data_IF_242050496282
#
_entry.id   IF_242050496282
#
_cell.length_a   1.000
_cell.length_b   1.000
_cell.length_c   1.000
_cell.angle_alpha   90.00
_cell.angle_beta   90.00
_cell.angle_gamma   90.00
#
_symmetry.space_group_name_H-M   'P 1'
#
loop_
_entity.id
_entity.type
_entity.pdbx_description
1 polymer ?
#
# COMPACT_ATOMS: atom_id res chain seq x y z
N UNK A 1 -19.99 -4.11 15.58
CA UNK A 1 -19.08 -4.86 16.13
C UNK A 1 -18.46 -5.86 14.73
N UNK A 2 -19.69 -6.15 13.60
CA UNK A 2 -18.37 -7.31 12.90
C UNK A 2 -17.51 -6.07 11.57
N UNK A 3 -17.52 -4.63 11.81
CA UNK A 3 -17.27 -4.31 10.29
C UNK A 3 -15.96 -3.79 10.80
N UNK A 4 -15.49 -3.71 12.35
CA UNK A 4 -14.02 -3.29 13.60
C UNK A 4 -13.74 -4.86 13.01
N UNK A 5 -14.14 -5.77 13.23
CA UNK A 5 -13.36 -7.25 13.33
C UNK A 5 -12.77 -7.56 11.74
N UNK A 6 -14.31 -6.82 10.85
CA UNK A 6 -13.25 -7.33 9.41
C UNK A 6 -12.09 -6.09 8.97
N UNK A 7 -12.20 -4.88 9.36
CA UNK A 7 -11.04 -4.06 9.03
C UNK A 7 -10.06 -4.76 9.79
N UNK A 8 -9.72 -4.98 10.90
CA UNK A 8 -9.01 -6.06 11.62
C UNK A 8 -8.73 -7.09 10.63
N UNK A 9 -9.33 -7.55 10.36
CA UNK A 9 -8.46 -8.82 9.74
C UNK A 9 -8.31 -8.18 8.48
N UNK A 10 -8.53 -7.33 7.37
CA UNK A 10 -7.73 -6.86 5.61
C UNK A 10 -6.81 -5.76 6.47
N UNK A 11 -6.44 -5.38 7.64
CA UNK A 11 -5.36 -5.04 8.05
C UNK A 11 -4.17 -6.04 8.40
N UNK A 12 -4.50 -7.10 9.16
CA UNK A 12 -3.88 -8.35 9.18
C UNK A 12 -3.21 -8.45 8.02
N UNK A 13 -4.29 -8.87 7.16
CA UNK A 13 -3.68 -9.37 5.67
C UNK A 13 -2.84 -8.49 5.18
N UNK A 14 -3.00 -6.95 4.94
CA UNK A 14 -2.39 -6.11 4.13
C UNK A 14 -0.89 -5.81 5.45
N UNK A 15 -0.93 -6.34 6.10
CA UNK A 15 0.85 -6.25 6.90
C UNK A 15 1.55 -7.32 6.95
N UNK A 16 0.57 -8.67 6.75
CA UNK A 16 1.62 -10.22 6.02
C UNK A 16 1.99 -10.07 4.19
N UNK A 17 0.93 -9.54 3.73
CA UNK A 17 1.53 -9.11 2.13
C UNK A 17 2.49 -8.36 2.75
N UNK A 18 3.17 -7.39 3.13
CA UNK A 18 4.29 -6.25 3.71
C UNK A 18 5.15 -7.27 3.63
N UNK A 19 4.95 -7.60 5.11
CA UNK A 19 6.28 -8.56 5.76
C UNK A 19 6.35 -9.99 4.49
N UNK A 20 5.69 -10.80 3.62
CA UNK A 20 6.05 -11.44 2.92
C UNK A 20 6.68 -10.95 1.93
N UNK A 21 6.51 -9.23 1.11
CA UNK A 21 7.22 -8.92 0.41
C UNK A 21 8.90 -8.14 0.72
N UNK A 22 8.54 -8.19 2.42
CA UNK A 22 10.10 -7.77 3.03
C UNK A 22 11.06 -9.45 3.33
N UNK A 23 10.50 -9.96 3.02
CA UNK A 23 10.92 -11.55 3.65
C UNK A 23 11.32 -11.86 1.70
N UNK A 24 10.91 -11.80 0.76
CA UNK A 24 10.79 -12.36 -0.44
C UNK A 24 12.10 -11.23 -0.95
N UNK A 25 12.12 -10.05 -0.97
CA UNK A 25 13.34 -9.15 -1.31
C UNK A 25 14.40 -9.75 -0.65
N UNK A 26 14.47 -9.81 0.84
CA UNK A 26 15.64 -10.32 1.35
C UNK A 26 16.41 -11.59 1.12
N UNK A 27 15.67 -12.34 1.03
CA UNK A 27 15.91 -13.60 1.07
C UNK A 27 16.05 -14.57 -0.10
N UNK A 28 14.98 -13.97 -1.15
CA UNK A 28 15.12 -14.52 -2.37
C UNK A 28 15.45 -14.15 -3.68
N UNK A 29 16.06 -12.68 -3.67
CA UNK A 29 16.80 -12.84 -4.52
C UNK A 29 18.17 -11.74 -4.37
N UNK A 30 18.55 -12.84 -4.93
CA UNK A 30 20.17 -12.84 -4.32
C UNK A 30 20.87 -11.53 -5.04
N UNK A 31 21.78 -10.65 -4.30
CA UNK A 31 22.15 -9.68 -5.42
C UNK A 31 21.69 -8.36 -5.15
N UNK A 32 20.82 -8.51 -4.42
CA UNK A 32 19.61 -7.14 -4.57
C UNK A 32 19.95 -6.69 -3.38
N UNK A 33 20.14 -5.76 -2.99
CA UNK A 33 20.46 -4.85 -1.63
C UNK A 33 19.45 -3.64 -1.87
N UNK A 34 18.69 -4.02 -1.37
CA UNK A 34 17.06 -3.21 -1.14
C UNK A 34 17.29 -2.50 -0.21
N UNK A 35 17.07 -0.78 -0.38
CA UNK A 35 17.12 0.14 0.35
C UNK A 35 16.24 -0.14 1.74
N UNK A 36 16.60 -0.33 2.63
CA UNK A 36 15.16 -0.35 3.90
C UNK A 36 14.81 0.67 4.25
N UNK A 37 15.42 1.84 3.90
CA UNK A 37 14.56 2.73 4.19
C UNK A 37 13.03 3.39 2.87
N UNK A 38 13.84 2.89 1.55
CA UNK A 38 13.14 3.04 0.46
C UNK A 38 11.83 1.91 0.61
N UNK A 39 12.27 0.75 0.99
CA UNK A 39 11.42 -0.07 0.96
C UNK A 39 10.00 -0.02 2.00
N UNK A 40 10.85 0.48 3.85
CA UNK A 40 9.91 0.92 4.60
C UNK A 40 9.26 2.17 4.15
N UNK A 41 9.62 2.79 3.64
CA UNK A 41 8.90 4.38 2.93
C UNK A 41 7.86 4.02 2.14
N UNK A 42 7.80 3.04 0.95
CA UNK A 42 6.35 3.06 0.32
C UNK A 42 5.58 1.85 1.28
N UNK A 43 5.61 1.02 2.04
CA UNK A 43 5.50 0.35 2.55
C UNK A 43 4.24 1.10 3.21
N UNK A 44 4.85 2.21 4.36
CA UNK A 44 4.61 3.45 5.45
C UNK A 44 3.72 4.08 4.38
N UNK A 45 3.72 4.95 2.98
CA UNK A 45 2.92 5.27 2.32
C UNK A 45 1.82 4.50 1.45
N UNK A 46 2.14 3.79 1.92
CA UNK A 46 0.84 2.71 1.39
C UNK A 46 -0.46 1.92 2.91
N UNK A 47 0.44 2.07 3.91
CA UNK A 47 -0.44 1.64 4.87
C UNK A 47 -1.24 2.90 5.66
N UNK A 48 -0.88 4.38 5.31
CA UNK A 48 -1.31 5.37 5.46
C UNK A 48 -2.71 5.73 4.53
N UNK A 49 -2.32 4.95 3.44
CA UNK A 49 -3.58 5.29 2.66
C UNK A 49 -4.68 3.99 2.77
N UNK A 50 -4.10 2.76 3.11
CA UNK A 50 -4.95 1.62 3.63
C UNK A 50 -5.63 2.38 4.79
N UNK A 51 -4.92 2.52 5.39
CA UNK A 51 -5.55 2.98 7.18
C UNK A 51 -7.01 4.13 7.04
N UNK A 52 -6.75 5.15 5.79
CA UNK A 52 -7.31 5.76 5.90
C UNK A 52 -8.84 5.32 4.92
N UNK A 53 -8.44 4.34 3.96
CA UNK A 53 -9.85 3.62 3.48
C UNK A 53 -10.85 2.56 4.59
N UNK A 54 -9.81 1.95 5.39
CA UNK A 54 -11.11 1.16 6.77
C UNK A 54 -11.26 2.05 7.49
N UNK A 55 -10.18 3.86 7.39
CA UNK A 55 -11.37 5.24 8.50
C UNK A 55 -12.65 5.45 7.96
N UNK A 56 -12.64 5.49 6.23
CA UNK A 56 -13.87 5.64 5.71
C UNK A 56 -14.66 4.86 5.58
N UNK A 57 -14.44 3.41 5.78
CA UNK A 57 -15.56 2.22 6.23
C UNK A 57 -16.35 2.08 6.92
N UNK A 58 -15.32 2.06 8.05
CA UNK A 58 -15.82 2.34 9.45
C UNK A 58 -17.32 3.56 9.79
N UNK A 59 -16.67 4.60 8.91
CA UNK A 59 -17.34 6.16 8.98
C UNK A 59 -18.68 5.80 8.49
N UNK A 60 -19.98 6.69 9.23
CA UNK A 60 -21.01 7.06 8.24
C UNK A 60 -20.58 7.21 6.75
N UNK A 61 -19.59 8.00 6.51
CA UNK A 61 -19.28 8.56 4.99
C UNK A 61 -18.78 7.31 3.79
N UNK A 62 -19.09 6.13 4.42
CA UNK A 62 -18.46 4.91 3.29
C UNK A 62 -18.74 4.89 1.82
N UNK A 63 -19.78 5.37 1.58
CA UNK A 63 -20.26 5.72 0.25
C UNK A 63 -19.15 6.39 -0.45
N UNK A 64 -18.21 7.04 -0.09
CA UNK A 64 -17.73 8.35 -0.88
C UNK A 64 -16.14 7.19 -1.33
N UNK A 65 -15.99 6.14 -1.13
CA UNK A 65 -14.91 5.34 -0.50
C UNK A 65 -14.10 5.03 -1.80
N UNK A 66 -14.98 5.57 -3.07
CA UNK A 66 -14.18 5.00 -4.29
C UNK A 66 -13.23 6.64 -4.74
N UNK A 67 -14.27 7.80 -4.25
CA UNK A 67 -13.60 9.23 -4.25
C UNK A 67 -12.47 9.47 -3.69
N UNK A 68 -12.41 8.74 -2.66
CA UNK A 68 -11.41 8.76 -1.20
C UNK A 68 -10.20 8.01 -2.00
N UNK A 69 -10.36 6.69 -2.63
CA UNK A 69 -9.24 6.18 -3.28
C UNK A 69 -8.85 6.76 -4.56
N UNK A 70 -9.47 7.55 -5.27
CA UNK A 70 -8.75 7.98 -6.36
C UNK A 70 -8.01 9.09 -5.74
N UNK A 71 -8.42 10.03 -5.26
CA UNK A 71 -7.51 10.87 -4.33
C UNK A 71 -6.10 10.46 -3.51
N UNK A 72 -6.37 9.44 -2.83
CA UNK A 72 -5.09 8.71 -2.30
C UNK A 72 -3.88 8.58 -3.45
N UNK A 73 -4.78 7.64 -5.01
CA UNK A 73 -4.18 7.61 -5.74
C UNK A 73 -3.06 8.84 -6.31
N UNK A 74 -3.36 9.77 -6.41
CA UNK A 74 -2.72 11.22 -6.79
C UNK A 74 -2.14 10.97 -5.31
N UNK A 75 -1.89 11.16 -4.28
CA UNK A 75 -1.16 11.45 -3.01
C UNK A 75 0.10 10.74 -3.12
N UNK A 76 -0.38 9.07 -3.14
CA UNK A 76 0.79 8.04 -3.26
C UNK A 76 1.68 9.03 -4.63
N UNK A 77 1.24 8.82 -5.43
CA UNK A 77 2.45 9.17 -6.82
C UNK A 77 3.39 10.30 -6.66
N UNK A 78 2.46 11.60 -5.66
CA UNK A 78 3.17 12.43 -5.03
C UNK A 78 4.40 11.76 -4.47
N UNK A 79 4.26 10.69 -2.89
CA UNK A 79 4.72 10.34 -2.24
C UNK A 79 6.06 9.75 -2.73
N UNK A 80 6.01 9.40 -3.71
CA UNK A 80 6.94 8.17 -4.71
C UNK A 80 7.56 8.85 -5.08
N UNK A 81 7.02 10.02 -6.41
CA UNK A 81 8.11 10.73 -6.52
C UNK A 81 8.98 11.70 -6.05
N UNK A 82 8.39 11.79 -4.60
CA UNK A 82 9.29 12.51 -3.37
C UNK A 82 10.59 10.90 -3.20
N UNK A 83 10.18 9.91 -3.14
CA UNK A 83 11.10 8.92 -2.65
C UNK A 83 12.36 8.58 -3.48
N UNK A 84 11.88 8.94 -4.82
CA UNK A 84 12.60 8.86 -6.04
C UNK A 84 13.35 9.94 -6.14
N UNK A 85 12.80 10.98 -5.76
CA UNK A 85 13.83 12.20 -5.30
C UNK A 85 14.87 12.11 -4.23
N UNK A 86 14.37 11.22 -3.53
CA UNK A 86 15.30 11.92 -2.17
C UNK A 86 16.57 10.68 -2.37
N UNK A 87 16.02 9.19 -2.85
CA UNK A 87 17.08 8.62 -2.87
C UNK A 87 17.49 7.89 -4.96
N UNK A 88 17.26 8.76 -5.08
CA UNK A 88 17.47 8.82 -6.80
C UNK A 88 18.64 7.26 -7.24
N UNK A 89 20.01 7.82 -6.58
CA UNK A 89 20.68 6.49 -6.81
C UNK A 89 20.36 5.17 -6.58
N UNK A 90 19.73 4.75 -5.32
CA UNK A 90 19.14 3.16 -4.73
C UNK A 90 17.79 3.07 -5.86
N UNK A 91 17.28 4.20 -6.05
CA UNK A 91 16.10 4.04 -6.86
C UNK A 91 15.89 3.64 -8.26
N UNK A 92 17.03 3.99 -9.03
CA UNK A 92 17.35 3.88 -10.53
C UNK A 92 18.30 2.70 -10.45
N UNK A 93 19.22 1.99 -9.31
CA UNK A 93 19.95 0.83 -9.84
C UNK A 93 18.55 -0.26 -9.68
N UNK A 94 18.29 -0.31 -8.52
CA UNK A 94 16.49 -1.10 -8.64
C UNK A 94 15.45 -0.79 -8.91
N UNK A 95 14.98 -0.17 -9.82
CA UNK A 95 13.50 0.46 -10.30
C UNK A 95 12.15 -0.85 -10.25
N UNK A 96 13.13 -1.34 -11.04
CA UNK A 96 12.07 -2.53 -11.57
C UNK A 96 11.66 -3.27 -9.99
N UNK A 97 12.22 -3.23 -9.28
CA UNK A 97 11.87 -3.88 -7.91
C UNK A 97 11.27 -3.17 -7.10
N UNK A 98 11.24 -1.59 -7.12
CA UNK A 98 10.19 -0.54 -6.30
C UNK A 98 9.42 -0.61 -7.10
N UNK A 99 9.54 -0.49 -8.59
CA UNK A 99 8.14 -0.53 -9.27
C UNK A 99 7.18 -1.70 -8.75
N UNK A 100 7.59 -2.98 -9.32
CA UNK A 100 6.51 -4.06 -8.52
C UNK A 100 6.17 -4.19 -7.25
N UNK A 101 7.09 -3.85 -6.35
CA UNK A 101 6.79 -3.60 -5.09
C UNK A 101 5.23 -2.74 -4.53
N UNK A 102 5.57 -1.52 -5.41
CA UNK A 102 4.64 -0.03 -5.79
C UNK A 102 3.15 -1.05 -6.19
N UNK A 103 3.40 -1.55 -7.15
CA UNK A 103 2.20 -2.10 -7.68
C UNK A 103 1.89 -3.12 -6.92
N UNK A 104 2.39 -4.21 -6.47
CA UNK A 104 1.47 -5.06 -5.48
C UNK A 104 0.99 -3.95 -4.06
N UNK A 105 1.26 -3.15 -3.47
CA UNK A 105 0.75 -2.20 -2.58
C UNK A 105 -0.44 -1.96 -3.07
N UNK A 106 -0.54 -1.44 -4.29
CA UNK A 106 -1.49 -0.37 -4.89
C UNK A 106 -2.58 -1.62 -5.29
N UNK A 107 -2.07 -2.85 -5.64
CA UNK A 107 -3.36 -4.07 -5.93
C UNK A 107 -3.54 -4.19 -4.24
N UNK A 108 -3.58 -4.19 -3.31
CA UNK A 108 -3.99 -4.25 -2.42
C UNK A 108 -4.76 -3.52 -1.67
N UNK A 109 -4.58 -2.27 -1.89
CA UNK A 109 -5.79 -1.03 -2.36
C UNK A 109 -6.89 -1.37 -2.98
N UNK A 110 -6.76 -1.35 -4.14
CA UNK A 110 -7.53 -1.67 -5.00
C UNK A 110 -8.25 -3.00 -5.01
N UNK A 111 -8.04 -3.69 -4.34
CA UNK A 111 -8.63 -5.42 -4.52
C UNK A 111 -9.39 -5.01 -2.89
N UNK A 112 -8.94 -4.56 -2.31
CA UNK A 112 -10.03 -3.81 -0.95
C UNK A 112 -10.95 -3.12 -1.26
N UNK A 113 -10.47 -1.82 -1.81
CA UNK A 113 -11.74 -0.90 -2.23
C UNK A 113 -12.74 -1.50 -3.33
N UNK A 114 -12.63 -2.50 -3.99
CA UNK A 114 -13.65 -3.39 -4.90
C UNK A 114 -14.80 -3.77 -4.19
N UNK A 115 -13.82 -4.87 -2.68
CA UNK A 115 -14.61 -5.64 -1.99
C UNK A 115 -15.80 -5.03 -1.01
N UNK A 116 -15.19 -3.38 -0.55
CA UNK A 116 -15.91 -2.42 0.13
C UNK A 116 -16.64 -1.94 -0.67
N UNK A 117 -16.90 -1.51 -1.90
CA UNK A 117 -17.87 -0.97 -2.67
C UNK A 117 -18.89 -1.87 -2.87
N UNK A 118 -18.73 -3.22 -3.61
CA UNK A 118 -18.86 -4.58 -3.19
C UNK A 118 -20.43 -4.74 -2.53
N UNK A 119 -19.98 -4.12 -1.19
CA UNK A 119 -20.53 -4.44 0.23
C UNK A 119 -21.51 -3.50 0.41
N UNK A 120 -21.66 -2.16 -0.71
CA UNK A 120 -22.60 -1.12 -0.55
C UNK A 120 -23.91 -1.12 -1.05
N UNK A 121 -23.48 -2.19 -1.87
CA UNK A 121 -24.85 -2.66 -3.21
C UNK A 121 -25.53 -3.92 -2.12
#
# INVERSE_FOLDING_TARGET
MDRLKTSLSYLFIFLLVGFICGVVIKYFIPGLDVNPALHSGLFAINLIGFLIILGFYNSSKYKGIGFVFLGLIIFKFFAVAYLFYRFRTDFSDHILVYFILYWIYMMTDMLLVIKLIKKQD
#
